data_IF_541816619826
#
_entry.id   IF_541816619826
#
_cell.length_a   1.000
_cell.length_b   1.000
_cell.length_c   1.000
_cell.angle_alpha   90.00
_cell.angle_beta   90.00
_cell.angle_gamma   90.00
#
_symmetry.space_group_name_H-M   'P 1'
#
loop_
_entity.id
_entity.type
_entity.pdbx_description
1 polymer ?
#
# COMPACT_ATOMS: atom_id res chain seq x y z
N UNK A 1 -3.89 -6.63 3.77
CA UNK A 1 -2.71 -7.05 4.89
C UNK A 1 -1.79 -6.54 4.94
N UNK A 2 -2.11 -4.84 5.24
CA UNK A 2 -0.60 -3.75 5.48
C UNK A 2 -1.29 -3.63 7.39
N UNK A 3 -1.97 -4.13 7.56
CA UNK A 3 -1.94 -3.59 9.19
C UNK A 3 -2.74 -2.28 9.40
N UNK A 4 -3.42 -1.69 8.42
CA UNK A 4 -3.89 -0.19 8.64
C UNK A 4 -4.48 -0.06 9.91
N UNK A 5 -5.95 -1.27 9.51
CA UNK A 5 -6.91 -1.63 10.75
C UNK A 5 -6.50 -1.55 11.61
N UNK A 6 -5.33 -2.60 12.13
CA UNK A 6 -5.81 -3.11 13.20
C UNK A 6 -4.78 -1.85 13.87
N UNK A 7 -4.20 -0.95 13.37
CA UNK A 7 -3.70 0.26 13.54
C UNK A 7 -4.14 1.05 14.28
N UNK A 8 -5.06 1.73 13.44
CA UNK A 8 -6.45 2.63 13.84
C UNK A 8 -7.67 2.39 14.72
N UNK A 9 -7.54 1.06 14.95
CA UNK A 9 -8.30 0.20 16.08
C UNK A 9 -7.89 0.62 17.32
N UNK A 10 -6.25 0.07 17.06
CA UNK A 10 -5.72 0.55 18.80
C UNK A 10 -4.88 1.63 19.37
N UNK A 11 -4.61 2.60 17.86
CA UNK A 11 -3.94 3.79 18.54
C UNK A 11 -5.10 4.76 19.61
N UNK A 12 -5.99 4.16 19.59
CA UNK A 12 -6.90 5.22 20.94
C UNK A 12 -6.34 4.09 22.00
N UNK A 13 -6.56 2.90 22.22
CA UNK A 13 -6.13 2.32 23.36
C UNK A 13 -4.88 2.48 23.91
N UNK A 14 -3.85 2.29 22.61
CA UNK A 14 -2.52 2.72 22.71
C UNK A 14 -2.01 4.11 23.74
N UNK A 15 -2.87 5.27 23.23
CA UNK A 15 -2.43 6.49 24.08
C UNK A 15 -3.26 6.31 25.36
N UNK A 16 -4.31 6.04 25.89
CA UNK A 16 -4.70 5.27 27.33
C UNK A 16 -4.02 4.74 27.97
N UNK A 17 -2.87 4.16 27.56
CA UNK A 17 -2.24 3.42 27.97
C UNK A 17 -0.84 3.89 28.61
N UNK A 18 -0.74 5.15 27.87
CA UNK A 18 0.20 6.47 27.74
C UNK A 18 -0.01 7.60 28.56
N UNK A 19 -1.23 7.47 29.00
CA UNK A 19 -2.25 8.18 30.13
C UNK A 19 -2.55 9.90 29.16
N UNK A 20 -2.42 9.58 27.59
CA UNK A 20 -2.78 11.03 27.04
C UNK A 20 -4.31 10.79 26.86
N UNK A 21 -4.58 12.19 27.17
CA UNK A 21 -6.55 12.38 27.66
C UNK A 21 -7.06 12.11 26.02
N UNK A 22 -7.97 11.99 26.46
CA UNK A 22 -9.04 11.79 24.92
C UNK A 22 -9.06 12.80 24.14
N UNK A 23 -8.60 14.15 24.88
CA UNK A 23 -8.96 15.83 23.72
C UNK A 23 -7.71 15.67 22.66
N UNK A 24 -6.49 14.88 23.52
CA UNK A 24 -5.21 15.30 23.09
C UNK A 24 -5.04 14.09 21.79
N UNK A 25 -5.55 12.79 22.27
CA UNK A 25 -5.81 11.85 21.58
C UNK A 25 -6.62 11.82 20.06
N UNK A 26 -7.75 12.86 20.35
CA UNK A 26 -8.22 13.04 18.84
C UNK A 26 -7.34 14.00 18.01
N UNK A 27 -6.98 15.12 19.03
CA UNK A 27 -6.30 15.82 17.92
C UNK A 27 -4.88 15.11 17.35
N UNK A 28 -4.14 14.12 17.95
CA UNK A 28 -3.03 13.85 17.17
C UNK A 28 -3.54 12.67 15.92
N UNK A 29 -4.92 12.04 16.24
CA UNK A 29 -5.75 11.48 14.87
C UNK A 29 -5.88 12.44 14.00
N UNK A 30 -6.36 13.90 14.48
CA UNK A 30 -6.95 14.26 13.38
C UNK A 30 -5.49 15.00 12.82
N UNK A 31 -4.49 15.29 13.09
CA UNK A 31 -3.39 15.58 12.81
C UNK A 31 -2.52 14.86 11.82
N UNK A 32 -2.84 13.47 11.66
CA UNK A 32 -2.61 11.93 11.42
C UNK A 32 -3.19 12.27 9.76
N UNK A 33 -4.51 12.43 10.16
CA UNK A 33 -5.63 12.10 9.14
C UNK A 33 -5.28 13.63 8.20
N UNK A 34 -4.96 14.55 8.62
CA UNK A 34 -4.82 15.86 7.55
C UNK A 34 -2.76 15.43 6.43
N UNK A 35 -2.46 14.98 7.44
CA UNK A 35 -1.08 14.49 6.85
C UNK A 35 -1.26 13.40 5.80
N UNK A 36 -1.99 12.45 5.77
CA UNK A 36 -2.62 11.31 5.10
C UNK A 36 -3.37 12.06 3.52
N UNK A 37 -4.12 13.06 3.85
CA UNK A 37 -5.07 13.92 2.97
C UNK A 37 -3.32 14.30 1.80
N UNK A 38 -2.68 15.06 2.66
CA UNK A 38 -1.28 15.76 2.14
C UNK A 38 -0.66 15.06 1.50
N UNK A 39 -0.76 13.40 1.88
CA UNK A 39 0.16 12.42 1.07
C UNK A 39 -0.55 11.97 -0.06
N UNK A 40 -1.69 11.95 -0.09
CA UNK A 40 -2.98 11.33 -1.28
C UNK A 40 -2.92 12.31 -2.55
N UNK A 41 -2.93 13.45 -2.17
CA UNK A 41 -2.41 14.60 -3.15
C UNK A 41 -0.69 14.64 -3.93
N UNK A 42 -0.03 14.58 -3.00
CA UNK A 42 0.61 14.43 -3.25
C UNK A 42 0.96 12.93 -4.20
N UNK A 43 0.25 12.28 -3.86
CA UNK A 43 0.45 10.61 -4.86
C UNK A 43 -0.25 10.87 -6.18
N UNK A 44 -1.05 11.85 -6.30
CA UNK A 44 -1.79 12.00 -7.46
C UNK A 44 -0.90 13.14 -8.28
N UNK A 45 0.13 13.94 -7.76
CA UNK A 45 0.73 14.76 -8.63
C UNK A 45 2.09 14.21 -9.09
N UNK A 46 2.52 13.32 -8.14
CA UNK A 46 3.98 12.43 -8.45
C UNK A 46 3.90 11.11 -9.48
N UNK A 47 2.62 9.75 -8.98
CA UNK A 47 2.86 8.25 -9.33
C UNK A 47 2.73 8.94 -10.66
N UNK A 48 2.81 9.54 -11.76
CA UNK A 48 3.06 9.36 -13.27
C UNK A 48 3.93 9.01 -13.39
N UNK A 49 5.12 10.18 -12.48
CA UNK A 49 6.78 10.30 -12.81
C UNK A 49 7.10 8.89 -12.21
N UNK A 50 7.00 8.82 -10.83
CA UNK A 50 7.66 7.80 -9.97
C UNK A 50 7.16 6.47 -10.48
N UNK A 51 5.92 5.92 -11.77
CA UNK A 51 5.60 4.89 -12.14
C UNK A 51 5.06 4.21 -10.74
N UNK A 52 4.62 3.03 -11.02
CA UNK A 52 3.69 2.55 -9.52
C UNK A 52 4.67 1.14 -9.10
N UNK A 53 5.62 0.54 -9.55
CA UNK A 53 6.34 -1.18 -8.98
C UNK A 53 7.18 -0.26 -7.85
N UNK A 54 7.83 0.69 -8.06
CA UNK A 54 9.00 1.20 -6.98
C UNK A 54 8.43 1.99 -6.18
N UNK A 55 7.24 2.76 -6.32
CA UNK A 55 6.87 3.20 -5.09
C UNK A 55 5.60 2.24 -3.64
N UNK A 56 5.25 1.14 -4.58
CA UNK A 56 4.43 0.17 -3.85
C UNK A 56 5.19 -0.65 -2.94
N UNK A 57 6.72 -0.92 -3.55
CA UNK A 57 7.57 -2.04 -3.22
C UNK A 57 8.36 -1.04 -1.76
N UNK A 58 8.60 0.13 -2.17
CA UNK A 58 8.96 1.12 -1.03
C UNK A 58 8.41 1.20 -0.28
N UNK A 59 7.11 1.68 -0.36
CA UNK A 59 5.70 1.69 0.55
C UNK A 59 5.51 0.64 0.99
N UNK A 60 5.43 -0.60 0.61
CA UNK A 60 5.37 -1.78 2.00
C UNK A 60 6.73 -1.86 3.22
N UNK A 61 8.14 -1.94 2.37
CA UNK A 61 8.87 -2.10 2.81
C UNK A 61 9.11 -1.21 4.59
N UNK A 62 8.59 0.37 3.87
CA UNK A 62 8.69 1.30 4.93
C UNK A 62 7.83 1.21 6.12
N UNK A 63 6.48 0.75 5.29
CA UNK A 63 5.42 0.26 6.37
C UNK A 63 5.75 -0.96 7.24
N UNK A 64 6.46 -2.21 6.77
CA UNK A 64 7.31 -3.41 7.47
C UNK A 64 8.06 -2.67 8.63
N UNK A 65 9.08 -1.63 7.96
CA UNK A 65 10.23 -0.94 9.30
C UNK A 65 9.05 -0.22 9.90
N UNK A 66 8.19 0.71 9.87
CA UNK A 66 7.07 1.03 10.66
C UNK A 66 6.56 -0.27 12.25
N UNK A 67 6.27 -0.96 11.73
CA UNK A 67 5.44 -1.72 12.48
C UNK A 67 6.46 -2.54 13.24
N UNK A 68 7.47 -2.92 12.81
CA UNK A 68 8.81 -3.62 13.45
C UNK A 68 9.23 -2.19 14.64
N UNK A 69 9.32 -1.07 14.22
CA UNK A 69 9.69 0.08 15.63
C UNK A 69 8.78 -0.39 16.15
N UNK A 70 7.31 -0.30 15.99
CA UNK A 70 5.83 -0.23 16.87
C UNK A 70 5.97 -1.25 17.75
N UNK A 71 6.12 -2.66 17.21
CA UNK A 71 6.28 -3.57 17.92
C UNK A 71 7.30 -3.56 18.76
N UNK A 72 8.58 -3.52 18.61
CA UNK A 72 9.70 -2.66 19.73
C UNK A 72 9.28 -1.83 20.27
N UNK A 73 8.56 -0.58 20.04
CA UNK A 73 7.66 0.27 21.01
C UNK A 73 7.17 -0.68 22.30
N UNK A 74 5.91 -1.48 21.63
CA UNK A 74 4.92 -1.93 22.76
C UNK A 74 5.93 -3.10 24.00
N UNK A 75 6.81 -3.82 22.75
CA UNK A 75 7.09 -4.92 23.72
C UNK A 75 7.75 -4.17 25.11
N UNK A 76 8.38 -3.09 24.31
CA UNK A 76 9.81 -2.28 25.81
C UNK A 76 8.83 -1.62 26.44
N UNK A 77 7.20 -1.04 26.51
CA UNK A 77 6.35 -0.19 27.25
C UNK A 77 5.73 -0.89 28.74
N UNK A 78 5.92 -2.21 28.99
CA UNK A 78 5.55 -2.49 30.33
C UNK A 78 7.28 -2.85 31.51
N UNK A 79 8.56 -2.59 30.42
CA UNK A 79 9.69 -2.72 31.12
C UNK A 79 10.25 -1.04 31.93
N UNK A 80 8.98 -0.16 30.76
CA UNK A 80 9.74 1.05 31.31
C UNK A 80 8.90 2.44 32.03
N UNK A 81 9.79 2.64 32.96
CA UNK A 81 9.65 3.63 34.09
C UNK A 81 9.79 5.49 33.97
N UNK A 82 8.38 6.26 34.54
CA UNK A 82 8.59 7.72 34.49
C UNK A 82 9.27 7.96 33.24
N UNK A 83 10.22 8.66 32.69
CA UNK A 83 10.59 9.36 31.32
C UNK A 83 10.53 8.61 30.06
N UNK A 84 11.21 7.60 30.49
CA UNK A 84 11.55 6.63 29.60
C UNK A 84 9.84 6.02 28.59
N UNK A 85 8.49 5.97 29.41
CA UNK A 85 7.26 6.16 29.03
C UNK A 85 6.90 7.24 27.79
N UNK A 86 7.08 8.27 28.38
CA UNK A 86 7.08 9.53 27.64
C UNK A 86 7.45 9.47 26.12
N UNK A 87 9.21 9.38 25.56
CA UNK A 87 9.79 8.75 24.88
C UNK A 87 9.21 7.84 23.89
N UNK A 88 8.85 6.71 24.53
CA UNK A 88 8.52 5.73 23.88
C UNK A 88 7.02 5.80 23.37
N UNK A 89 6.10 6.64 23.91
CA UNK A 89 4.75 7.09 23.22
C UNK A 89 5.21 8.03 22.04
N UNK A 90 5.72 9.03 22.44
CA UNK A 90 6.29 9.98 21.40
C UNK A 90 6.77 9.15 20.23
N UNK A 91 7.59 8.55 20.52
CA UNK A 91 8.34 7.21 19.56
C UNK A 91 7.32 6.84 18.74
N UNK A 92 5.70 6.33 18.92
CA UNK A 92 4.94 5.43 18.59
C UNK A 92 4.01 6.57 18.21
N UNK A 93 3.56 7.26 18.85
CA UNK A 93 2.86 8.71 17.82
C UNK A 93 3.51 8.75 16.39
N UNK A 94 5.07 9.29 16.48
CA UNK A 94 5.71 10.00 15.55
C UNK A 94 5.91 8.69 14.22
N UNK A 95 6.37 7.35 14.42
CA UNK A 95 6.45 6.11 13.81
C UNK A 95 4.77 5.71 12.96
N UNK A 96 4.05 6.25 13.95
CA UNK A 96 2.49 6.10 13.40
C UNK A 96 2.28 6.90 12.32
N UNK A 97 2.54 8.91 12.13
CA UNK A 97 2.36 9.14 11.28
C UNK A 97 3.40 9.06 10.26
N UNK A 98 4.41 8.86 10.47
CA UNK A 98 5.16 8.19 9.29
C UNK A 98 4.42 7.43 8.27
N UNK A 99 4.56 6.13 9.22
CA UNK A 99 3.16 4.93 8.68
C UNK A 99 1.82 5.59 7.93
N UNK A 100 1.33 6.19 8.61
CA UNK A 100 -0.24 6.90 7.81
C UNK A 100 0.33 7.68 6.51
N UNK A 101 1.41 8.32 6.49
CA UNK A 101 1.88 9.34 5.56
C UNK A 101 2.47 8.47 3.98
N UNK A 102 3.29 7.05 4.37
CA UNK A 102 4.08 5.96 3.69
C UNK A 102 2.88 5.48 2.97
N UNK A 103 1.99 4.69 3.99
CA UNK A 103 0.37 3.97 3.85
C UNK A 103 -0.15 4.72 2.59
N UNK A 104 -0.59 5.78 3.13
CA UNK A 104 -1.21 6.61 1.97
C UNK A 104 -0.91 7.29 0.66
N UNK A 105 0.67 7.87 0.55
CA UNK A 105 1.09 7.85 -0.25
C UNK A 105 1.48 6.87 -1.63
N UNK A 106 1.66 5.36 -1.01
CA UNK A 106 1.82 4.54 -1.65
C UNK A 106 0.04 3.51 -1.79
N UNK A 107 0.71 2.59 -0.84
CA UNK A 107 -0.61 1.04 -0.90
C UNK A 107 -1.70 1.47 -0.32
N UNK A 108 -2.13 2.54 0.09
CA UNK A 108 -3.54 3.27 0.42
C UNK A 108 -4.17 3.32 -1.16
N UNK A 109 -3.73 4.51 -2.05
CA UNK A 109 -3.92 5.12 -3.06
C UNK A 109 -3.58 3.88 -4.15
N UNK A 110 -2.45 3.64 -4.48
CA UNK A 110 -2.22 2.23 -5.36
C UNK A 110 -3.22 1.13 -5.22
N UNK A 111 -3.26 0.13 -4.11
CA UNK A 111 -4.19 -0.86 -3.88
C UNK A 111 -5.47 -0.58 -4.83
N UNK A 112 -6.07 0.81 -5.31
CA UNK A 112 -7.20 0.97 -5.77
C UNK A 112 -6.77 1.37 -7.28
N UNK A 113 -5.63 1.89 -7.58
CA UNK A 113 -5.29 2.65 -8.47
C UNK A 113 -4.81 0.96 -9.63
N UNK A 114 -4.45 0.52 -9.39
CA UNK A 114 -3.56 -0.67 -9.80
C UNK A 114 -4.84 -1.82 -10.36
N UNK A 115 -5.50 -2.35 -9.46
CA UNK A 115 -6.69 -2.89 -10.35
C UNK A 115 -7.31 -2.53 -11.17
N UNK A 116 -7.98 -1.24 -11.44
CA UNK A 116 -8.55 -0.21 -12.23
C UNK A 116 -7.80 -0.11 -13.58
N UNK A 117 -6.35 -0.44 -13.01
CA UNK A 117 -5.09 -0.71 -14.80
C UNK A 117 -4.76 -1.71 -15.25
N UNK A 118 -4.78 -2.85 -14.01
CA UNK A 118 -4.90 -4.12 -14.70
C UNK A 118 -5.90 -4.85 -15.15
N UNK A 119 -6.83 -4.25 -15.21
CA UNK A 119 -8.44 -5.05 -15.87
C UNK A 119 -8.72 -4.19 -17.40
N UNK A 120 -8.51 -4.75 -18.10
CA UNK A 120 -9.28 -4.66 -19.02
C UNK A 120 -10.77 -4.46 -19.62
N UNK A 121 -10.88 -3.20 -20.28
CA UNK A 121 -12.38 -2.51 -20.03
C UNK A 121 -13.87 -3.32 -20.09
N UNK A 122 -13.91 -4.93 -20.71
CA UNK A 122 -14.99 -5.87 -20.46
C UNK A 122 -15.27 -6.20 -18.99
N UNK A 123 -13.52 -6.62 -18.58
CA UNK A 123 -14.06 -8.15 -17.13
C UNK A 123 -13.59 -6.56 -16.08
N UNK A 124 -13.25 -5.67 -16.39
CA UNK A 124 -12.74 -4.30 -14.69
C UNK A 124 -13.75 -4.07 -14.08
N UNK A 125 -15.30 -4.41 -14.50
CA UNK A 125 -16.19 -4.14 -13.14
C UNK A 125 -16.34 -5.66 -12.55
N UNK A 126 -16.74 -6.44 -12.97
CA UNK A 126 -16.24 -8.19 -12.17
C UNK A 126 -14.58 -8.16 -11.54
N UNK A 127 -13.32 -7.86 -12.46
CA UNK A 127 -12.27 -7.66 -11.60
C UNK A 127 -12.61 -6.63 -10.50
N UNK A 128 -12.66 -5.69 -10.55
CA UNK A 128 -12.82 -4.98 -9.17
C UNK A 128 -13.79 -5.01 -8.20
N UNK A 129 -14.92 -5.83 -8.47
CA UNK A 129 -16.03 -6.19 -7.57
C UNK A 129 -15.58 -7.44 -6.97
N UNK A 130 -14.88 -8.37 -7.18
CA UNK A 130 -13.87 -9.16 -6.27
C UNK A 130 -12.91 -8.75 -5.47
N UNK A 131 -11.86 -8.03 -6.34
CA UNK A 131 -10.63 -6.81 -5.34
C UNK A 131 -11.26 -6.20 -4.22
N UNK A 132 -12.82 -5.63 -4.10
CA UNK A 132 -13.15 -5.01 -3.27
C UNK A 132 -14.23 -5.66 -2.24
N UNK A 133 -14.66 -6.93 -2.79
CA UNK A 133 -15.02 -7.73 -1.76
C UNK A 133 -13.96 -8.62 -1.08
N UNK A 134 -12.95 -9.21 -1.64
CA UNK A 134 -12.42 -9.40 -0.91
C UNK A 134 -10.87 -8.78 0.21
N UNK A 135 -11.11 -7.32 -0.23
CA UNK A 135 -10.52 -6.24 0.41
C UNK A 135 -11.49 -6.11 1.74
N UNK A 136 -12.67 -6.03 1.61
CA UNK A 136 -13.32 -5.72 2.85
C UNK A 136 -13.95 -6.54 3.75
N UNK A 137 -13.83 -8.08 2.63
CA UNK A 137 -14.05 -9.20 3.74
C UNK A 137 -12.63 -9.75 4.47
N UNK A 138 -11.45 -9.33 4.30
CA UNK A 138 -10.16 -9.24 5.32
C UNK A 138 -10.45 -8.33 6.28
N UNK A 139 -11.14 -6.92 5.77
CA UNK A 139 -10.56 -5.95 7.04
C UNK A 139 -11.89 -6.15 7.90
N UNK A 140 -12.78 -6.69 7.40
CA UNK A 140 -14.00 -7.24 8.73
C UNK A 140 -13.12 -8.53 9.45
N UNK A 141 -12.59 -9.47 8.86
CA UNK A 141 -11.77 -10.18 9.41
C UNK A 141 -11.26 -10.05 10.60
N UNK A 142 -10.10 -9.02 9.67
CA UNK A 142 -8.93 -8.66 10.76
C UNK A 142 -9.61 -7.80 11.95
N UNK A 143 -10.94 -7.06 12.08
CA UNK A 143 -11.58 -5.89 12.81
C UNK A 143 -12.28 -6.98 13.68
N UNK A 144 -12.99 -8.69 13.43
CA UNK A 144 -13.12 -9.11 14.94
C UNK A 144 -12.42 -9.99 15.30
N UNK A 145 -11.27 -10.30 14.45
CA UNK A 145 -9.89 -11.23 15.22
C UNK A 145 -9.41 -10.19 16.27
N UNK A 146 -8.74 -9.02 15.65
CA UNK A 146 -7.83 -8.44 16.41
C UNK A 146 -7.90 -7.98 18.25
N UNK A 147 -9.05 -8.16 18.32
CA UNK A 147 -9.46 -7.81 19.88
C UNK A 147 -9.15 -9.29 20.34
N UNK A 148 -9.39 -10.36 20.27
CA UNK A 148 -9.58 -11.47 20.82
C UNK A 148 -8.09 -11.94 20.68
N UNK A 149 -7.71 -11.74 19.49
CA UNK A 149 -5.79 -12.14 19.62
C UNK A 149 -5.11 -11.33 20.07
N UNK A 150 -5.53 -10.27 20.53
CA UNK A 150 -4.44 -8.85 21.49
C UNK A 150 -4.52 -9.53 23.09
N UNK A 151 -5.72 -10.14 23.36
CA UNK A 151 -6.23 -10.72 24.73
C UNK A 151 -5.32 -11.72 25.12
N UNK A 152 -5.10 -13.09 23.67
CA UNK A 152 -4.57 -14.40 24.26
C UNK A 152 -3.11 -13.98 23.63
N UNK A 153 -2.35 -12.72 22.74
CA UNK A 153 -0.70 -12.88 21.92
C UNK A 153 -0.24 -11.83 22.47
N UNK A 154 -1.22 -10.51 22.81
CA UNK A 154 -0.80 -8.90 23.27
C UNK A 154 0.34 -8.78 22.08
N UNK A 155 1.49 -8.31 22.16
CA UNK A 155 2.43 -7.50 21.28
C UNK A 155 2.58 -8.26 20.01
N UNK A 156 2.86 -9.77 19.99
CA UNK A 156 3.17 -10.32 19.52
C UNK A 156 2.33 -10.51 18.14
N UNK A 157 0.68 -10.14 18.22
CA UNK A 157 0.20 -9.91 17.32
C UNK A 157 0.64 -9.02 15.78
N UNK A 158 1.47 -8.16 16.94
CA UNK A 158 1.93 -6.95 15.43
C UNK A 158 2.78 -7.49 14.45
N UNK A 159 3.37 -9.09 14.95
CA UNK A 159 4.92 -9.43 13.96
C UNK A 159 4.07 -9.93 12.75
N UNK A 160 2.78 -10.30 12.87
CA UNK A 160 2.30 -11.23 11.78
C UNK A 160 2.07 -9.80 10.61
N UNK A 161 1.77 -9.03 11.13
CA UNK A 161 1.89 -7.38 10.05
C UNK A 161 3.10 -6.89 9.80
N UNK A 162 4.23 -7.15 10.11
CA UNK A 162 5.32 -7.31 10.10
C UNK A 162 5.56 -8.30 8.42
N UNK A 163 5.50 -9.48 8.77
CA UNK A 163 5.73 -10.35 8.35
C UNK A 163 4.74 -10.21 6.58
N UNK A 164 3.46 -9.84 6.81
CA UNK A 164 2.65 -9.32 5.85
C UNK A 164 3.19 -8.60 4.90
N UNK A 165 3.76 -7.39 5.93
CA UNK A 165 4.52 -6.01 4.59
C UNK A 165 5.43 -6.51 3.82
N UNK A 166 6.31 -7.07 4.32
CA UNK A 166 7.63 -8.05 4.05
C UNK A 166 7.28 -8.87 2.67
N UNK A 167 6.31 -9.85 3.13
CA UNK A 167 6.00 -10.63 2.02
C UNK A 167 5.34 -9.73 0.87
N UNK A 168 4.28 -8.71 0.88
CA UNK A 168 3.93 -8.10 -0.07
C UNK A 168 5.05 -7.53 -0.94
N UNK A 169 5.87 -6.88 0.04
CA UNK A 169 6.62 -5.91 -0.79
C UNK A 169 7.40 -7.10 -1.66
N UNK A 170 7.82 -7.90 -1.50
CA UNK A 170 8.60 -9.10 -2.13
C UNK A 170 7.70 -9.68 -3.21
N UNK A 171 6.35 -10.02 -3.08
CA UNK A 171 5.46 -10.74 -3.67
C UNK A 171 5.05 -9.31 -5.11
N UNK A 172 5.27 -7.96 -4.77
CA UNK A 172 4.93 -7.03 -6.12
C UNK A 172 6.39 -6.74 -6.34
N UNK A 173 7.52 -7.02 -5.85
CA UNK A 173 8.93 -6.95 -6.22
C UNK A 173 8.98 -8.16 -7.42
N UNK A 174 8.68 -9.43 -7.27
CA UNK A 174 8.54 -10.29 -8.24
C UNK A 174 7.22 -10.41 -9.21
N UNK A 175 6.21 -10.50 -9.14
CA UNK A 175 4.81 -10.88 -9.52
C UNK A 175 4.35 -9.35 -10.52
N UNK A 176 4.54 -7.71 -9.72
CA UNK A 176 4.06 -6.57 -10.73
C UNK A 176 5.22 -6.65 -11.81
N UNK A 177 4.63 -6.64 -13.16
CA UNK A 177 5.12 -5.60 -13.75
C UNK A 177 4.81 -4.54 -13.80
N UNK A 178 5.60 -3.30 -14.45
CA UNK A 178 5.67 -2.00 -14.53
C UNK A 178 4.02 -1.73 -15.62
N UNK A 179 2.93 -0.83 -14.94
CA UNK A 179 1.79 -0.47 -15.71
C UNK A 179 1.96 1.06 -16.14
N UNK A 180 2.82 1.45 -16.17
CA UNK A 180 3.27 2.88 -16.40
C UNK A 180 2.89 3.61 -17.56
N UNK A 181 2.07 4.45 -18.18
CA UNK A 181 1.89 4.96 -19.62
C UNK A 181 1.42 3.77 -20.59
N UNK A 182 1.01 3.03 -19.99
CA UNK A 182 0.22 1.80 -20.84
C UNK A 182 -1.27 1.93 -20.89
N UNK A 183 -2.00 2.26 -22.54
CA UNK A 183 -3.01 1.91 -22.67
C UNK A 183 -3.55 0.49 -22.26
N UNK A 184 -4.65 1.26 -21.34
CA UNK A 184 -5.67 -0.09 -21.15
C UNK A 184 -6.03 -1.29 -22.29
N UNK A 185 -6.12 -1.11 -23.18
CA UNK A 185 -6.34 -2.13 -24.21
C UNK A 185 -5.37 -3.09 -24.28
N UNK A 186 -3.87 -2.52 -23.94
CA UNK A 186 -2.93 -3.45 -24.34
C UNK A 186 -2.41 -4.30 -23.04
N UNK A 187 -3.00 -3.69 -22.04
CA UNK A 187 -2.57 -4.16 -20.92
C UNK A 187 -2.89 -5.59 -20.62
N UNK A 188 -4.00 -6.75 -21.46
CA UNK A 188 -3.70 -8.14 -21.90
C UNK A 188 -3.20 -8.51 -22.48
N UNK A 189 -2.20 -8.16 -23.53
CA UNK A 189 -0.97 -7.99 -24.00
C UNK A 189 0.30 -8.08 -23.05
N UNK A 190 0.58 -6.89 -22.41
CA UNK A 190 1.11 -6.91 -21.37
C UNK A 190 1.26 -8.21 -20.71
N UNK A 191 0.49 -8.63 -19.88
CA UNK A 191 0.12 -10.03 -18.89
C UNK A 191 0.24 -10.98 -19.78
N UNK A 192 -0.13 -11.46 -20.97
CA UNK A 192 -0.31 -12.72 -21.96
C UNK A 192 1.40 -12.88 -22.32
N UNK A 193 2.01 -11.65 -22.49
CA UNK A 193 3.70 -11.61 -23.01
C UNK A 193 4.83 -11.73 -22.25
N UNK A 194 4.06 -11.32 -20.78
CA UNK A 194 5.08 -10.99 -19.65
C UNK A 194 5.18 -12.63 -18.98
N UNK A 195 6.20 -13.21 -18.82
CA UNK A 195 6.63 -14.22 -17.67
C UNK A 195 6.04 -13.88 -16.62
N UNK A 196 5.34 -15.33 -15.70
CA UNK A 196 5.05 -15.26 -14.22
C UNK A 196 5.63 -14.73 -13.57
N UNK A 197 6.93 -14.30 -13.86
CA UNK A 197 8.46 -14.30 -12.87
C UNK A 197 9.10 -12.55 -13.20
N UNK A 198 8.28 -11.45 -12.89
CA UNK A 198 8.85 -10.62 -13.66
C UNK A 198 10.37 -10.11 -12.90
N UNK A 199 10.75 -10.42 -11.83
CA UNK A 199 12.14 -10.25 -10.90
C UNK A 199 13.73 -10.13 -11.85
N UNK A 200 13.15 -11.75 -13.05
CA UNK A 200 14.65 -11.77 -13.82
C UNK A 200 13.98 -11.20 -15.12
N UNK A 201 12.93 -10.75 -15.69
CA UNK A 201 12.36 -10.05 -17.46
C UNK A 201 13.58 -8.94 -17.27
N UNK A 202 14.57 -8.78 -18.47
CA UNK A 202 15.05 -7.69 -18.50
C UNK A 202 14.17 -6.71 -18.94
N UNK A 203 14.63 -5.66 -18.14
CA UNK A 203 13.64 -4.55 -18.15
C UNK A 203 13.76 -3.50 -19.73
N UNK A 204 14.74 -3.96 -20.38
CA UNK A 204 14.82 -3.36 -22.03
C UNK A 204 14.10 -4.15 -22.87
N UNK A 205 13.90 -5.71 -22.83
CA UNK A 205 13.70 -6.33 -23.50
C UNK A 205 11.97 -6.16 -24.13
N UNK A 206 11.25 -6.06 -22.32
CA UNK A 206 9.80 -5.78 -22.64
C UNK A 206 9.30 -4.46 -22.85
N UNK A 207 10.54 -3.60 -22.31
CA UNK A 207 10.14 -2.50 -23.12
C UNK A 207 10.26 -2.02 -24.26
N UNK A 208 11.17 -2.19 -24.98
CA UNK A 208 11.55 -2.43 -26.45
C UNK A 208 10.63 -3.10 -27.43
N UNK A 209 10.06 -4.32 -26.96
CA UNK A 209 8.81 -4.75 -27.30
C UNK A 209 7.24 -4.03 -27.78
N UNK A 210 7.35 -3.51 -26.15
CA UNK A 210 6.17 -2.88 -26.26
C UNK A 210 6.24 -1.16 -27.19
N UNK A 211 7.55 -0.70 -26.87
CA UNK A 211 7.09 0.20 -27.21
C UNK A 211 7.70 0.22 -29.01
N UNK A 212 7.92 -0.97 -29.65
CA UNK A 212 7.55 -0.96 -30.48
C UNK A 212 5.95 -1.15 -31.18
N UNK A 213 5.35 -2.30 -30.37
CA UNK A 213 3.90 -2.51 -30.42
C UNK A 213 3.49 -1.11 -30.59
N UNK A 214 3.68 -0.39 -29.24
CA UNK A 214 2.80 1.12 -29.64
C UNK A 214 3.20 1.91 -31.02
N UNK A 215 4.28 1.63 -31.09
CA UNK A 215 4.50 2.46 -32.76
C UNK A 215 4.13 1.82 -33.94
N UNK A 216 3.62 0.53 -34.01
CA UNK A 216 2.87 -0.22 -34.97
C UNK A 216 1.00 0.28 -34.94
N UNK A 217 1.02 0.67 -33.59
CA UNK A 217 -0.51 0.56 -33.38
C UNK A 217 -0.68 2.09 -33.72
N UNK A 218 -0.10 2.60 -33.35
CA UNK A 218 0.16 4.39 -33.87
C UNK A 218 0.16 4.71 -35.08
N UNK A 219 1.27 3.97 -35.99
CA UNK A 219 1.23 3.68 -37.49
C UNK A 219 -0.36 3.46 -37.89
N UNK A 220 -1.16 1.94 -37.98
CA UNK A 220 -2.19 1.15 -37.99
C UNK A 220 -3.34 2.94 -37.60
N UNK A 221 -3.41 3.20 -36.52
CA UNK A 221 -4.60 4.03 -36.26
C UNK A 221 -4.17 5.38 -37.11
N UNK A 222 -2.60 6.29 -37.89
CA UNK A 222 -3.12 7.08 -38.39
C UNK A 222 -3.25 6.78 -39.84
N UNK A 223 -2.39 5.70 -40.73
CA UNK A 223 -2.69 5.42 -41.50
C UNK A 223 -4.54 5.09 -41.47
N UNK A 224 -5.10 4.48 -40.88
CA UNK A 224 -6.55 4.62 -41.09
C UNK A 224 -7.52 5.98 -41.42
N UNK A 225 -6.87 7.55 -40.53
CA UNK A 225 -7.52 8.37 -40.75
C UNK A 225 -7.03 8.84 -42.09
N UNK A 226 -5.75 8.83 -42.30
CA UNK A 226 -5.64 9.51 -43.52
C UNK A 226 -6.19 8.65 -45.16
N UNK A 227 -6.61 7.41 -44.63
CA UNK A 227 -7.19 7.02 -46.05
C UNK A 227 -8.68 7.28 -45.95
N UNK A 228 -9.29 8.08 -45.05
CA UNK A 228 -10.92 8.20 -45.26
C UNK A 228 -11.05 9.54 -45.39
N UNK A 229 -10.25 10.53 -45.49
CA UNK A 229 -9.56 11.83 -46.32
C UNK A 229 -9.56 12.08 -47.73
#
# INVERSE_FOLDING_TARGET
MTGVSAIQYFTPDIYKQVNIGTTDSLKYQAISNVLSVVAQLCTILFIDRLGRRWPLILGNAINGVCFIIVTAAIASFPNASGSGQNALAWLFIVTNWIYQVSFSFTCGSLSWIIPAEVFDTKTRSKGISIGVMTSFAFNTMIGQITAPAIENIGWRYFLIFVVCNFTNAIFFWAFMPETKKLPLEEMNALFSSSSWFVAGSSRKRVQSELDARVSEVRREKGDVIEAEL
#
